data_IF_974788181998
#
_entry.id   IF_974788181998
#
_cell.length_a   1.000
_cell.length_b   1.000
_cell.length_c   1.000
_cell.angle_alpha   90.00
_cell.angle_beta   90.00
_cell.angle_gamma   90.00
#
_symmetry.space_group_name_H-M   'P 1'
#
loop_
_entity.id
_entity.type
_entity.pdbx_description
1 polymer ?
#
# COMPACT_ATOMS: atom_id res chain seq x y z
N UNK A 1 -12.65 31.41 -21.34
CA UNK A 1 -12.30 30.55 -20.33
C UNK A 1 -13.11 30.30 -19.71
N UNK A 2 -13.44 29.31 -19.09
CA UNK A 2 -14.34 28.18 -18.31
C UNK A 2 -13.75 28.95 -16.73
N UNK A 3 -14.68 29.24 -16.04
CA UNK A 3 -14.54 30.08 -14.47
C UNK A 3 -14.12 29.30 -13.71
N UNK A 4 -12.92 28.67 -13.16
CA UNK A 4 -12.76 28.21 -12.05
C UNK A 4 -13.35 28.53 -11.05
N UNK A 5 -14.51 27.82 -10.96
CA UNK A 5 -15.31 27.87 -9.20
C UNK A 5 -14.72 27.18 -8.31
N UNK A 6 -14.66 27.85 -7.30
CA UNK A 6 -14.50 26.76 -5.31
C UNK A 6 -15.75 26.73 -4.75
N UNK A 7 -15.91 26.18 -5.03
CA UNK A 7 -17.14 25.87 -3.93
C UNK A 7 -16.77 25.55 -2.56
N UNK A 8 -16.75 26.64 -1.24
CA UNK A 8 -16.47 26.40 0.04
C UNK A 8 -17.49 25.85 0.69
N UNK A 9 -17.87 24.61 1.38
CA UNK A 9 -18.60 24.45 2.30
C UNK A 9 -18.52 25.11 3.87
N UNK A 10 -16.98 25.27 4.15
CA UNK A 10 -16.99 26.12 5.26
C UNK A 10 -16.51 27.72 4.23
N UNK A 11 -17.06 28.93 4.69
CA UNK A 11 -16.68 30.22 4.22
C UNK A 11 -14.77 30.17 5.05
N UNK A 12 -14.47 30.06 5.91
CA UNK A 12 -13.32 30.13 6.92
C UNK A 12 -12.43 29.17 5.90
N UNK A 13 -12.62 28.07 5.41
CA UNK A 13 -11.40 27.57 4.34
C UNK A 13 -11.13 28.22 3.07
N UNK A 14 -11.65 29.26 2.77
CA UNK A 14 -11.36 30.12 1.95
C UNK A 14 -10.22 31.20 2.55
N UNK A 15 -9.86 31.07 3.83
CA UNK A 15 -8.85 32.12 4.03
C UNK A 15 -7.38 30.89 4.02
N UNK A 16 -7.14 29.76 3.65
CA UNK A 16 -6.29 28.88 4.17
C UNK A 16 -5.36 28.74 3.04
N UNK A 17 -4.48 28.44 2.48
CA UNK A 17 -3.80 28.16 2.05
C UNK A 17 -3.75 26.62 1.89
N UNK A 18 -4.05 26.17 0.81
CA UNK A 18 -4.09 24.75 -0.04
C UNK A 18 -3.46 24.42 -1.47
N UNK A 19 -2.46 23.42 -0.75
CA UNK A 19 -1.95 22.55 -2.01
C UNK A 19 -2.19 21.62 -2.17
N UNK A 20 -2.20 21.49 -3.68
CA UNK A 20 -3.23 20.14 -4.43
C UNK A 20 -1.79 18.82 -4.17
N UNK A 21 -2.73 17.81 -3.74
CA UNK A 21 -2.22 16.59 -3.66
C UNK A 21 -1.37 15.66 -4.55
N UNK A 22 -0.34 15.96 -5.38
CA UNK A 22 0.11 15.08 -6.47
C UNK A 22 0.51 13.79 -6.37
N UNK A 23 1.14 13.39 -4.87
CA UNK A 23 1.43 12.18 -3.80
C UNK A 23 0.94 11.06 -4.55
N UNK A 24 -0.98 11.07 -3.41
CA UNK A 24 -1.26 10.63 -3.05
C UNK A 24 -2.28 10.24 -4.19
N UNK A 25 -2.72 11.66 -4.84
CA UNK A 25 -3.69 12.13 -5.37
C UNK A 25 -4.00 12.44 -6.81
N UNK A 26 -2.48 12.08 -7.84
CA UNK A 26 -2.21 12.65 -8.79
C UNK A 26 -3.10 13.04 -9.99
N UNK A 27 -4.22 12.15 -10.12
CA UNK A 27 -5.38 12.36 -11.36
C UNK A 27 -6.16 13.02 -10.78
N UNK A 28 -7.93 13.29 -11.42
CA UNK A 28 -8.96 13.36 -10.69
C UNK A 28 -8.91 11.97 -10.48
N UNK A 29 -10.06 12.32 -8.88
CA UNK A 29 -10.86 11.27 -7.96
C UNK A 29 -11.74 11.22 -8.72
N UNK A 30 -12.32 10.09 -8.49
CA UNK A 30 -14.45 9.95 -9.31
C UNK A 30 -14.84 9.93 -7.97
N UNK A 31 -16.02 10.67 -8.02
CA UNK A 31 -16.57 10.54 -6.59
C UNK A 31 -16.81 9.52 -5.27
N UNK A 32 -17.07 8.48 -6.12
CA UNK A 32 -17.11 7.09 -5.79
C UNK A 32 -15.64 6.49 -4.75
N UNK A 33 -14.64 6.87 -5.75
CA UNK A 33 -13.42 6.64 -5.01
C UNK A 33 -13.64 7.42 -3.43
N UNK A 34 -13.70 9.04 -3.82
CA UNK A 34 -13.21 9.96 -2.93
C UNK A 34 -14.00 9.20 -1.65
N UNK A 35 -15.23 9.14 -1.68
CA UNK A 35 -16.25 8.59 -0.81
C UNK A 35 -15.33 7.45 0.47
N UNK A 36 -15.40 6.62 -0.80
CA UNK A 36 -14.17 5.30 0.03
C UNK A 36 -12.62 5.57 0.96
N UNK A 37 -12.12 6.69 -0.15
CA UNK A 37 -10.60 7.03 0.36
C UNK A 37 -11.04 8.04 1.59
N UNK A 38 -12.14 8.92 1.69
CA UNK A 38 -11.91 9.57 2.79
C UNK A 38 -12.44 8.77 3.89
N UNK A 39 -13.59 7.95 3.91
CA UNK A 39 -14.50 7.13 4.62
C UNK A 39 -13.25 6.24 5.28
N UNK A 40 -12.68 5.27 4.90
CA UNK A 40 -11.67 4.16 5.26
C UNK A 40 -10.59 4.85 5.41
N UNK A 41 -9.58 5.66 5.06
CA UNK A 41 -8.11 6.00 5.16
C UNK A 41 -8.47 6.93 6.34
N UNK A 42 -9.32 7.88 6.24
CA UNK A 42 -10.08 9.48 7.13
C UNK A 42 -9.76 8.35 8.55
N UNK A 43 -10.55 7.36 8.43
CA UNK A 43 -10.90 6.77 9.98
C UNK A 43 -10.15 5.90 10.45
N UNK A 44 -8.88 5.18 9.49
CA UNK A 44 -7.84 4.34 9.95
C UNK A 44 -7.23 5.88 10.59
N UNK A 45 -6.45 6.71 9.63
CA UNK A 45 -5.60 7.56 10.19
C UNK A 45 -5.73 8.27 11.69
N UNK A 46 -7.35 8.41 11.44
CA UNK A 46 -8.07 9.42 12.92
C UNK A 46 -7.98 8.21 14.18
N UNK A 47 -7.72 6.53 14.49
CA UNK A 47 -7.58 5.95 15.04
C UNK A 47 -6.66 6.06 15.63
N UNK A 48 -5.52 5.87 14.55
CA UNK A 48 -3.69 5.76 14.83
C UNK A 48 -3.49 7.12 15.28
N UNK A 49 -4.06 8.42 14.98
CA UNK A 49 -3.92 9.25 16.10
C UNK A 49 -4.04 9.30 17.27
N UNK A 50 -4.35 8.53 17.82
CA UNK A 50 -5.07 8.55 19.02
C UNK A 50 -3.72 7.97 19.98
N UNK A 51 -2.67 7.21 18.82
CA UNK A 51 -1.44 6.55 19.28
C UNK A 51 -0.75 7.66 19.34
N UNK A 52 -0.79 8.03 18.21
CA UNK A 52 0.58 9.23 17.76
C UNK A 52 -0.16 10.38 17.76
N UNK A 53 0.37 11.53 19.02
CA UNK A 53 -0.03 12.93 19.07
C UNK A 53 0.71 13.34 17.93
N UNK A 54 0.17 13.48 16.71
CA UNK A 54 0.66 14.15 15.38
C UNK A 54 0.26 15.84 16.05
N UNK A 55 1.23 16.88 15.32
CA UNK A 55 0.99 18.05 15.43
C UNK A 55 -0.10 18.56 14.64
N UNK A 56 -1.05 19.59 15.04
CA UNK A 56 -1.85 20.53 13.89
C UNK A 56 -2.73 19.50 13.49
N UNK A 57 -3.48 20.39 12.55
CA UNK A 57 -4.96 19.62 12.44
C UNK A 57 -4.83 19.10 10.55
N UNK A 58 -4.45 18.29 9.66
CA UNK A 58 -4.65 18.16 8.22
C UNK A 58 -6.17 18.57 8.18
N UNK A 59 -6.11 19.47 7.03
CA UNK A 59 -7.84 19.63 6.01
C UNK A 59 -7.77 18.92 4.73
N UNK A 60 -8.49 18.27 3.84
CA UNK A 60 -8.39 18.00 2.60
C UNK A 60 -10.26 18.59 1.98
N UNK A 61 -9.89 19.13 0.35
CA UNK A 61 -10.69 19.99 0.01
C UNK A 61 -10.57 19.03 -1.80
N UNK A 62 -12.29 18.66 -2.02
CA UNK A 62 -12.18 18.19 -3.44
C UNK A 62 -12.40 19.58 -4.43
N UNK A 63 -11.79 20.47 -5.28
CA UNK A 63 -12.06 20.87 -6.51
C UNK A 63 -11.94 20.63 -7.88
N UNK A 64 -12.56 20.34 -8.72
CA UNK A 64 -12.83 20.06 -9.75
C UNK A 64 -11.93 18.58 -10.32
N UNK A 65 -12.43 17.75 -9.24
CA UNK A 65 -11.78 16.48 -9.15
C UNK A 65 -10.56 16.44 -8.42
N UNK A 66 -9.91 17.55 -8.40
CA UNK A 66 -8.64 17.27 -7.38
C UNK A 66 -8.57 17.42 -5.77
N UNK A 67 -7.89 16.64 -5.35
CA UNK A 67 -7.55 16.65 -3.77
C UNK A 67 -6.94 17.69 -3.66
N UNK A 68 -7.03 18.42 -2.56
CA UNK A 68 -6.22 19.66 -2.25
C UNK A 68 -6.17 19.61 -0.24
N UNK A 69 -4.55 19.76 -0.12
CA UNK A 69 -4.58 19.54 1.26
C UNK A 69 -4.18 20.67 2.12
N UNK A 70 -4.07 21.36 3.22
CA UNK A 70 -3.90 21.68 4.15
C UNK A 70 -3.44 21.91 5.29
N UNK A 71 -2.13 22.48 6.05
CA UNK A 71 -2.29 21.90 7.59
C UNK A 71 -2.22 23.04 8.35
N UNK A 72 -3.19 23.12 9.19
CA UNK A 72 -3.87 24.16 10.59
C UNK A 72 -2.37 23.53 11.38
N UNK A 73 -1.07 24.45 11.79
CA UNK A 73 -0.26 24.36 12.93
C UNK A 73 -0.82 24.37 14.42
N UNK A 74 -0.40 23.58 15.28
CA UNK A 74 -0.76 24.34 16.75
C UNK A 74 0.07 25.09 17.27
N UNK A 75 -0.53 26.20 18.03
CA UNK A 75 0.57 26.47 19.10
C UNK A 75 2.07 26.31 18.83
N UNK A 76 2.63 27.08 18.99
CA UNK A 76 4.26 26.63 18.61
C UNK A 76 5.02 26.14 19.90
N UNK A 77 4.37 26.08 20.78
CA UNK A 77 4.72 25.16 22.40
C UNK A 77 4.52 23.85 22.10
N UNK A 78 2.82 24.11 21.94
CA UNK A 78 2.13 22.74 21.81
C UNK A 78 2.59 21.50 20.75
N UNK A 79 3.07 22.72 19.38
CA UNK A 79 3.79 22.04 18.38
C UNK A 79 4.94 21.47 18.71
N UNK A 80 5.88 21.64 19.59
CA UNK A 80 7.40 21.42 20.06
C UNK A 80 6.64 20.19 20.71
N UNK A 81 5.77 20.33 21.78
CA UNK A 81 5.94 19.46 22.41
C UNK A 81 5.07 18.14 22.05
N UNK A 82 3.90 18.07 21.15
CA UNK A 82 3.73 16.91 20.12
C UNK A 82 4.94 16.18 19.95
N UNK A 83 5.44 17.35 18.92
CA UNK A 83 6.24 16.68 18.07
C UNK A 83 7.80 15.85 18.75
N UNK A 84 8.31 16.47 20.15
CA UNK A 84 8.60 15.22 20.91
C UNK A 84 8.11 13.67 21.27
N UNK A 85 6.98 14.07 21.94
CA UNK A 85 5.90 12.64 22.10
C UNK A 85 5.62 12.02 21.10
N UNK A 86 5.34 12.20 19.70
CA UNK A 86 5.45 11.68 18.71
C UNK A 86 6.66 10.76 18.30
N UNK A 87 7.48 11.33 18.05
CA UNK A 87 9.27 11.22 18.28
C UNK A 87 9.16 9.68 19.06
N UNK A 88 9.44 9.80 20.32
CA UNK A 88 9.16 9.45 21.83
C UNK A 88 8.62 7.84 21.61
N UNK A 89 7.42 8.16 21.05
CA UNK A 89 6.10 7.40 20.86
C UNK A 89 6.32 5.94 19.88
N UNK A 90 6.98 6.84 18.74
CA UNK A 90 7.40 6.00 17.32
C UNK A 90 8.73 5.22 17.82
N UNK A 91 9.59 5.74 18.45
CA UNK A 91 10.87 5.03 19.04
C UNK A 91 10.57 3.84 20.02
N UNK A 92 9.95 4.34 20.83
CA UNK A 92 9.23 2.93 21.67
C UNK A 92 8.44 2.01 21.43
N UNK A 93 7.66 2.36 19.92
CA UNK A 93 7.02 1.00 19.29
C UNK A 93 7.96 -0.02 18.59
N UNK A 94 8.97 0.88 17.78
CA UNK A 94 10.34 -0.02 17.08
C UNK A 94 10.69 -1.42 17.57
N UNK A 95 10.95 -1.54 18.64
CA UNK A 95 11.40 -2.74 19.45
C UNK A 95 10.28 -3.97 19.46
N UNK A 96 9.41 -3.15 19.59
CA UNK A 96 8.57 -4.85 19.59
C UNK A 96 7.20 -4.54 18.24
N UNK A 97 7.29 -3.96 17.00
CA UNK A 97 6.99 -4.17 15.89
C UNK A 97 7.09 -5.40 15.21
N UNK A 98 8.49 -6.01 14.81
CA UNK A 98 8.34 -7.44 14.43
C UNK A 98 7.68 -8.65 15.18
N UNK A 99 7.54 -8.27 16.80
CA UNK A 99 6.87 -9.56 17.28
C UNK A 99 5.26 -9.24 16.70
N UNK A 100 4.87 -7.63 17.25
CA UNK A 100 3.35 -7.36 16.85
C UNK A 100 3.04 -7.59 15.32
N UNK A 101 3.73 -7.66 14.45
CA UNK A 101 3.50 -7.84 12.96
C UNK A 101 3.40 -9.12 13.07
N UNK A 102 4.30 -10.30 13.43
CA UNK A 102 3.82 -11.77 13.29
C UNK A 102 3.11 -12.23 14.53
N UNK A 103 2.65 -11.79 15.22
CA UNK A 103 1.30 -12.17 16.35
C UNK A 103 0.36 -11.51 16.39
N UNK A 104 0.53 -10.26 15.78
CA UNK A 104 -0.74 -9.76 16.00
C UNK A 104 -1.47 -9.54 14.45
N UNK A 105 -0.80 -8.62 13.71
CA UNK A 105 -1.10 -7.54 12.27
C UNK A 105 -0.93 -8.98 11.18
N UNK A 106 -0.05 -9.89 11.12
CA UNK A 106 -0.58 -10.57 9.71
C UNK A 106 -1.50 -11.45 10.15
N UNK A 107 -1.26 -12.13 11.08
CA UNK A 107 -2.33 -13.12 11.47
C UNK A 107 -4.04 -12.62 10.83
N UNK A 108 -4.08 -11.38 11.57
CA UNK A 108 -5.30 -10.51 11.41
C UNK A 108 -5.73 -10.13 9.45
N UNK A 109 -4.85 -9.94 9.56
CA UNK A 109 -5.00 -9.43 7.94
C UNK A 109 -5.18 -10.72 7.40
N UNK A 110 -3.76 -11.54 7.62
CA UNK A 110 -4.45 -13.12 6.54
C UNK A 110 -5.83 -13.65 6.58
N UNK A 111 -6.55 -13.65 8.05
CA UNK A 111 -7.72 -14.26 7.88
C UNK A 111 -8.81 -13.13 7.24
N UNK A 112 -8.62 -11.74 7.16
CA UNK A 112 -9.31 -11.04 6.96
C UNK A 112 -9.74 -11.32 5.10
N UNK A 113 -8.34 -11.70 4.77
CA UNK A 113 -8.08 -11.65 3.18
C UNK A 113 -8.88 -13.26 2.98
N UNK A 114 -8.58 -14.02 3.82
CA UNK A 114 -9.00 -15.51 3.63
C UNK A 114 -10.88 -15.55 3.29
N UNK A 115 -11.35 -14.42 4.48
CA UNK A 115 -12.39 -14.22 4.47
C UNK A 115 -12.91 -13.67 3.38
N UNK A 116 -12.50 -12.96 2.83
CA UNK A 116 -12.70 -11.73 1.05
C UNK A 116 -12.65 -13.18 0.03
N UNK A 117 -11.47 -13.57 0.03
CA UNK A 117 -11.50 -14.90 -0.63
C UNK A 117 -12.37 -15.90 -0.80
N UNK A 118 -12.99 -15.78 0.54
CA UNK A 118 -13.89 -17.37 0.26
C UNK A 118 -15.60 -16.69 -0.26
N UNK A 119 -15.55 -15.73 -0.37
CA UNK A 119 -16.99 -14.87 -0.60
C UNK A 119 -17.50 -15.15 -2.06
N UNK A 120 -18.40 -15.99 -2.37
CA UNK A 120 -18.87 -16.37 -3.49
C UNK A 120 -19.98 -14.95 -4.29
N UNK A 121 -19.17 -13.76 -4.59
CA UNK A 121 -19.98 -12.61 -5.33
C UNK A 121 -21.29 -13.01 -6.06
N UNK A 122 -20.54 -13.93 -6.99
CA UNK A 122 -22.10 -14.02 -7.74
C UNK A 122 -23.41 -14.89 -7.54
N UNK A 123 -22.94 -15.58 -6.51
CA UNK A 123 -24.04 -16.70 -5.43
C UNK A 123 -24.74 -15.82 -4.77
N UNK A 124 -24.12 -15.01 -4.14
CA UNK A 124 -24.47 -13.82 -3.22
C UNK A 124 -25.75 -13.43 -3.74
N UNK A 125 -26.82 -12.85 -2.46
CA UNK A 125 -28.13 -12.10 -2.69
C UNK A 125 -27.61 -10.98 -2.50
N UNK A 126 -28.48 -10.04 -2.65
CA UNK A 126 -28.37 -8.25 -2.28
C UNK A 126 -28.01 -7.74 -1.30
N UNK A 127 -28.75 -8.74 0.04
CA UNK A 127 -28.84 -8.55 1.67
C UNK A 127 -27.24 -8.90 1.65
N UNK A 128 -27.10 -9.92 1.28
CA UNK A 128 -25.81 -10.75 1.73
C UNK A 128 -24.34 -9.83 1.27
N UNK A 129 -24.53 -9.27 -0.06
CA UNK A 129 -23.45 -8.00 -0.59
C UNK A 129 -23.73 -6.82 -0.17
N UNK A 130 -24.46 -6.60 0.34
CA UNK A 130 -24.76 -5.42 0.90
C UNK A 130 -23.90 -5.84 2.85
N UNK A 131 -24.36 -6.62 3.19
CA UNK A 131 -23.62 -6.86 4.65
C UNK A 131 -21.91 -7.45 4.19
N UNK A 132 -21.66 -7.96 3.01
CA UNK A 132 -20.43 -8.19 2.87
C UNK A 132 -19.52 -6.42 2.78
N UNK A 133 -20.01 -5.85 2.10
CA UNK A 133 -19.97 -4.24 1.47
C UNK A 133 -19.15 -3.84 2.98
N UNK A 134 -20.25 -3.83 3.45
CA UNK A 134 -19.54 -2.83 4.94
C UNK A 134 -18.92 -3.55 5.77
N UNK A 135 -19.05 -5.06 6.03
CA UNK A 135 -18.13 -5.59 6.95
C UNK A 135 -16.64 -5.43 6.29
N UNK A 136 -16.50 -5.20 4.43
CA UNK A 136 -15.46 -5.12 4.11
C UNK A 136 -14.68 -3.48 4.56
N UNK A 137 -15.34 -2.81 4.80
CA UNK A 137 -15.10 -1.39 4.99
C UNK A 137 -14.72 -0.87 6.15
N UNK A 138 -15.49 -1.82 7.09
CA UNK A 138 -15.07 -1.81 8.56
C UNK A 138 -13.33 -2.46 8.67
N UNK A 139 -13.40 -3.87 8.13
CA UNK A 139 -11.79 -4.22 8.01
C UNK A 139 -10.87 -3.48 7.37
N UNK A 140 -11.52 -2.78 6.29
CA UNK A 140 -10.66 -1.92 5.65
C UNK A 140 -9.77 -0.38 6.32
N UNK A 141 -10.87 -0.17 7.19
CA UNK A 141 -10.90 0.89 8.36
C UNK A 141 -9.50 0.34 9.20
N UNK A 142 -9.18 -1.01 9.97
CA UNK A 142 -8.93 -1.31 10.65
C UNK A 142 -7.75 -1.89 9.71
N UNK A 143 -7.47 -2.35 8.64
CA UNK A 143 -6.40 -2.38 7.79
C UNK A 143 -5.39 -1.15 7.21
N UNK A 144 -6.06 -0.02 7.34
CA UNK A 144 -5.02 1.29 7.61
C UNK A 144 -4.83 1.82 8.43
N UNK A 145 -5.80 1.08 9.68
CA UNK A 145 -4.62 1.52 11.19
C UNK A 145 -3.96 1.12 11.32
N UNK A 146 -3.62 -0.31 11.09
CA UNK A 146 -2.35 -1.22 11.14
C UNK A 146 -1.51 -0.74 10.12
N UNK A 147 -1.58 -0.45 9.22
CA UNK A 147 -0.42 0.39 7.91
C UNK A 147 -0.16 1.47 9.18
N UNK A 148 -0.94 2.60 9.44
CA UNK A 148 0.03 3.59 10.44
C UNK A 148 0.31 3.54 11.23
N UNK A 149 -0.13 2.37 12.05
CA UNK A 149 0.80 2.05 13.13
C UNK A 149 2.13 0.92 13.10
N UNK A 150 2.39 0.90 11.72
CA UNK A 150 3.41 0.23 11.10
C UNK A 150 4.76 1.42 10.71
N UNK A 151 3.66 1.86 9.76
CA UNK A 151 4.49 3.05 8.58
C UNK A 151 5.03 4.20 9.74
N UNK A 152 4.75 4.60 10.98
CA UNK A 152 5.48 5.53 11.43
C UNK A 152 6.71 4.99 12.57
N UNK A 153 6.38 4.07 13.30
CA UNK A 153 7.58 3.37 13.82
C UNK A 153 8.48 3.72 12.33
N UNK A 154 8.51 2.76 11.57
CA UNK A 154 9.27 2.41 10.38
C UNK A 154 9.81 4.43 10.06
N UNK A 155 8.92 5.08 9.35
CA UNK A 155 9.47 6.28 8.72
C UNK A 155 10.49 6.94 9.96
N UNK A 156 10.31 6.54 11.34
CA UNK A 156 11.42 7.39 12.45
C UNK A 156 12.18 6.12 11.85
N UNK A 157 12.31 5.43 12.56
CA UNK A 157 13.71 4.52 12.02
C UNK A 157 14.51 4.42 10.85
N UNK A 158 14.22 4.72 9.75
CA UNK A 158 14.36 5.33 8.65
C UNK A 158 15.28 6.83 8.60
N UNK A 159 14.49 7.48 9.17
CA UNK A 159 15.19 8.91 9.84
C UNK A 159 16.35 8.41 10.81
N UNK A 160 16.04 7.72 11.49
CA UNK A 160 17.08 7.63 12.41
C UNK A 160 18.70 6.93 11.59
N UNK A 161 18.37 5.87 10.87
CA UNK A 161 19.21 5.70 10.29
C UNK A 161 20.46 6.39 9.08
N UNK A 162 18.97 7.16 8.08
CA UNK A 162 19.81 8.46 7.45
C UNK A 162 20.69 8.91 8.17
N UNK A 163 20.58 9.72 9.53
CA UNK A 163 21.21 10.90 9.94
C UNK A 163 22.40 9.74 10.72
N UNK A 164 22.10 8.61 11.37
CA UNK A 164 23.51 8.03 11.62
C UNK A 164 24.39 7.54 10.53
N UNK A 165 24.08 7.30 9.22
CA UNK A 165 25.00 7.29 8.03
C UNK A 165 26.02 8.74 7.81
N UNK A 166 24.63 9.76 7.85
CA UNK A 166 25.88 10.51 7.37
C UNK A 166 26.39 11.37 8.23
N UNK A 167 26.34 11.21 9.79
CA UNK A 167 27.79 11.56 10.58
C UNK A 167 28.36 10.23 10.51
N UNK A 168 28.64 9.06 10.65
CA UNK A 168 29.67 8.00 9.84
C UNK A 168 30.38 8.92 8.99
N UNK A 169 29.67 8.79 7.73
CA UNK A 169 30.16 8.92 6.39
C UNK A 169 30.50 10.34 5.72
N UNK A 170 30.11 11.13 6.12
CA UNK A 170 29.66 12.67 5.72
C UNK A 170 28.92 12.56 4.50
N UNK A 171 28.49 11.62 4.53
CA UNK A 171 27.61 11.65 3.01
C UNK A 171 26.03 11.91 3.19
N UNK A 172 25.72 13.03 2.14
CA UNK A 172 24.43 13.54 2.32
C UNK A 172 23.35 13.14 1.55
N UNK A 173 23.90 12.30 0.54
CA UNK A 173 22.50 11.50 -0.08
C UNK A 173 22.28 11.19 0.77
N UNK A 174 20.42 11.36 0.76
CA UNK A 174 19.61 10.36 1.67
C UNK A 174 18.87 9.07 1.07
N UNK A 175 19.98 8.50 -0.30
CA UNK A 175 19.16 7.64 -0.62
C UNK A 175 20.46 6.53 -0.36
N UNK A 176 21.60 6.83 -0.18
CA UNK A 176 22.67 6.21 0.06
C UNK A 176 22.46 5.04 1.63
N UNK A 177 21.96 5.54 2.71
CA UNK A 177 21.55 4.49 4.12
C UNK A 177 20.57 3.41 3.42
N UNK A 178 19.97 3.51 2.21
CA UNK A 178 18.69 2.44 1.77
C UNK A 178 19.48 1.21 1.23
N UNK A 179 20.53 1.56 0.64
CA UNK A 179 21.29 0.19 0.16
C UNK A 179 21.59 -0.96 1.16
N UNK A 180 21.63 -0.40 2.31
CA UNK A 180 22.20 -1.13 3.58
C UNK A 180 21.19 -1.79 4.15
N UNK A 181 19.68 -1.91 3.54
CA UNK A 181 18.43 -2.31 3.76
C UNK A 181 18.10 -2.92 2.72
N UNK A 182 18.67 -3.25 1.48
CA UNK A 182 17.85 -3.28 0.44
C UNK A 182 18.17 -4.93 0.02
N UNK A 183 19.17 -5.30 1.01
CA UNK A 183 19.39 -6.46 0.78
C UNK A 183 18.15 -7.38 1.70
N UNK A 184 17.36 -7.04 2.66
CA UNK A 184 15.95 -7.89 3.04
C UNK A 184 14.94 -8.05 2.71
N UNK A 185 14.81 -9.61 2.68
CA UNK A 185 13.74 -10.15 1.77
C UNK A 185 12.44 -9.26 1.99
N UNK A 186 11.21 -9.30 1.13
CA UNK A 186 10.18 -8.72 1.04
C UNK A 186 8.84 -9.41 0.50
N UNK A 187 7.39 -8.96 0.21
CA UNK A 187 6.96 -9.61 -0.07
C UNK A 187 6.66 -9.72 -1.88
N UNK A 188 7.07 -8.48 -2.66
CA UNK A 188 7.83 -8.21 -3.85
C UNK A 188 9.09 -8.53 -3.98
N UNK A 189 10.20 -8.77 -3.24
CA UNK A 189 11.43 -9.72 -3.47
C UNK A 189 11.12 -11.30 -3.77
N UNK A 190 10.44 -11.70 -2.81
CA UNK A 190 9.84 -12.93 -2.70
C UNK A 190 9.30 -13.11 -4.73
N UNK A 191 8.44 -12.19 -4.81
CA UNK A 191 7.55 -12.07 -6.25
C UNK A 191 8.04 -12.01 -7.20
N UNK A 192 8.87 -11.39 -7.32
CA UNK A 192 10.01 -10.53 -8.34
C UNK A 192 10.82 -12.15 -8.32
N UNK A 193 11.56 -12.47 -7.34
CA UNK A 193 12.28 -14.20 -7.66
C UNK A 193 11.36 -15.28 -8.14
N UNK A 194 10.11 -15.26 -7.81
CA UNK A 194 8.91 -16.18 -8.19
C UNK A 194 9.03 -15.89 -9.72
N UNK A 195 8.57 -14.90 -9.96
CA UNK A 195 8.71 -14.54 -11.42
C UNK A 195 10.20 -14.92 -12.57
N UNK A 196 11.16 -14.18 -11.85
CA UNK A 196 11.96 -14.46 -12.41
C UNK A 196 12.27 -16.04 -13.10
N UNK A 197 12.27 -17.12 -11.63
CA UNK A 197 12.22 -18.45 -11.98
C UNK A 197 11.47 -19.12 -12.99
N UNK A 198 10.06 -18.13 -12.88
CA UNK A 198 9.30 -19.13 -14.00
C UNK A 198 9.45 -18.46 -15.53
N UNK A 199 10.80 -16.98 -15.63
CA UNK A 199 11.16 -16.99 -16.45
C UNK A 199 12.40 -17.67 -17.36
N UNK A 200 13.54 -18.40 -16.44
CA UNK A 200 14.49 -19.08 -15.97
C UNK A 200 14.21 -20.44 -16.91
N UNK A 201 12.78 -20.80 -16.14
CA UNK A 201 11.78 -22.05 -17.08
C UNK A 201 11.72 -22.07 -18.66
N UNK A 202 10.95 -20.81 -19.05
CA UNK A 202 11.06 -20.45 -20.24
C UNK A 202 12.29 -20.49 -20.96
N UNK A 203 13.48 -19.98 -20.66
CA UNK A 203 14.62 -19.59 -21.33
C UNK A 203 15.00 -21.34 -22.07
N UNK A 204 14.50 -22.42 -21.23
CA UNK A 204 14.81 -24.09 -21.20
C UNK A 204 14.23 -24.32 -22.04
N UNK A 205 13.11 -23.97 -23.09
CA UNK A 205 12.42 -24.12 -23.98
C UNK A 205 12.63 -23.05 -24.88
N UNK A 206 13.25 -22.77 -26.41
CA UNK A 206 13.10 -22.57 -27.59
C UNK A 206 11.46 -22.41 -28.12
N UNK A 207 10.59 -23.46 -28.23
CA UNK A 207 9.40 -23.38 -28.91
C UNK A 207 8.28 -22.07 -27.60
N UNK A 208 8.58 -22.61 -26.13
CA UNK A 208 7.68 -21.19 -25.42
C UNK A 208 8.61 -19.88 -25.78
N UNK A 209 10.04 -19.70 -25.58
CA UNK A 209 10.28 -18.63 -25.88
C UNK A 209 9.63 -17.85 -27.50
N UNK A 210 9.80 -18.74 -28.59
CA UNK A 210 8.87 -18.33 -29.80
C UNK A 210 7.76 -18.24 -29.74
N UNK A 211 6.70 -18.66 -29.04
CA UNK A 211 5.32 -17.72 -28.40
C UNK A 211 5.46 -16.86 -28.03
N UNK A 212 5.74 -16.40 -27.19
CA UNK A 212 5.89 -15.06 -26.43
C UNK A 212 6.72 -13.98 -27.59
N UNK A 213 7.68 -14.23 -28.25
CA UNK A 213 7.81 -13.20 -29.32
C UNK A 213 7.24 -13.21 -30.35
N UNK A 214 6.50 -14.24 -30.80
CA UNK A 214 5.51 -14.07 -32.32
C UNK A 214 3.91 -14.11 -31.97
N UNK A 215 3.40 -13.61 -30.72
CA UNK A 215 2.01 -13.23 -30.17
C UNK A 215 1.91 -12.12 -29.36
N UNK A 216 0.79 -11.81 -29.55
CA UNK A 216 0.66 -10.48 -28.54
C UNK A 216 0.27 -11.34 -27.60
N UNK A 217 -0.11 -10.96 -26.27
CA UNK A 217 -0.45 -11.20 -24.65
C UNK A 217 -1.53 -12.38 -24.61
N UNK A 218 -2.71 -11.41 -25.57
CA UNK A 218 -4.24 -12.10 -25.88
C UNK A 218 -3.85 -13.37 -26.04
N UNK A 219 -4.17 -14.90 -25.61
CA UNK A 219 -4.41 -16.17 -25.75
C UNK A 219 -3.04 -16.57 -25.76
N UNK A 220 -2.10 -16.24 -25.37
CA UNK A 220 -1.04 -16.69 -24.90
C UNK A 220 -1.10 -18.24 -24.01
N UNK A 221 -2.16 -18.12 -23.43
CA UNK A 221 -1.76 -19.84 -22.20
C UNK A 221 -2.21 -20.56 -22.63
N UNK A 222 -3.80 -20.78 -24.03
CA UNK A 222 -3.92 -21.77 -24.65
C UNK A 222 -2.97 -22.29 -25.85
N UNK A 223 -2.00 -21.08 -26.09
CA UNK A 223 -0.76 -21.67 -27.30
C UNK A 223 0.06 -22.32 -26.19
N UNK A 224 0.70 -21.98 -25.40
CA UNK A 224 1.61 -22.62 -24.45
C UNK A 224 1.30 -24.32 -24.22
N UNK A 225 -0.07 -24.35 -23.34
CA UNK A 225 -0.91 -25.54 -23.77
C UNK A 225 -0.80 -26.49 -24.43
N UNK A 226 -0.27 -26.47 -25.60
CA UNK A 226 -1.04 -26.98 -26.57
C UNK A 226 0.25 -27.37 -27.34
N UNK A 227 1.51 -26.95 -26.67
CA UNK A 227 2.75 -26.92 -27.06
C UNK A 227 3.17 -28.73 -26.78
N UNK A 228 3.82 -29.54 -27.77
CA UNK A 228 4.02 -30.66 -27.99
C UNK A 228 5.57 -30.89 -27.07
N UNK A 229 6.43 -29.67 -26.65
CA UNK A 229 7.82 -29.78 -26.35
C UNK A 229 7.81 -30.04 -24.76
N UNK A 230 8.50 -31.37 -24.18
CA UNK A 230 8.52 -31.66 -23.33
C UNK A 230 9.19 -30.59 -22.15
N UNK A 231 9.70 -29.92 -22.38
CA UNK A 231 10.24 -28.63 -21.56
C UNK A 231 9.50 -27.22 -21.27
N UNK A 232 8.22 -27.47 -22.13
CA UNK A 232 7.16 -26.57 -22.05
C UNK A 232 6.30 -27.01 -21.07
N UNK A 233 6.34 -28.10 -20.67
CA UNK A 233 4.99 -28.65 -18.82
C UNK A 233 5.71 -28.21 -18.01
N UNK A 234 6.75 -28.39 -17.76
CA UNK A 234 7.26 -27.35 -16.16
C UNK A 234 7.06 -25.89 -16.24
N UNK A 235 7.22 -25.06 -16.99
CA UNK A 235 6.87 -23.51 -17.81
C UNK A 235 5.28 -23.53 -17.51
N UNK A 236 4.86 -23.80 -18.46
CA UNK A 236 3.25 -24.20 -18.23
C UNK A 236 2.59 -24.06 -16.76
N UNK A 237 2.78 -25.22 -15.97
CA UNK A 237 2.46 -25.52 -14.87
C UNK A 237 3.48 -24.34 -13.80
N UNK A 238 4.37 -24.07 -13.79
CA UNK A 238 4.97 -23.01 -13.06
C UNK A 238 4.16 -21.54 -13.43
N UNK A 239 4.51 -21.13 -14.29
CA UNK A 239 3.42 -20.31 -14.85
C UNK A 239 1.99 -20.13 -14.52
N UNK A 240 1.32 -21.26 -14.64
CA UNK A 240 -0.21 -21.33 -13.61
C UNK A 240 0.16 -21.13 -12.40
N UNK A 241 0.76 -21.95 -11.62
CA UNK A 241 1.26 -21.74 -9.95
C UNK A 241 1.38 -19.98 -9.93
N UNK A 242 1.83 -19.48 -10.63
CA UNK A 242 2.71 -17.86 -10.15
C UNK A 242 1.34 -17.60 -10.71
N UNK A 243 0.28 -17.80 -11.47
CA UNK A 243 -0.81 -17.10 -11.49
C UNK A 243 -2.45 -17.02 -10.40
N UNK A 244 -1.51 -18.47 -9.92
CA UNK A 244 -3.05 -18.62 -9.59
C UNK A 244 -3.76 -18.02 -8.67
N UNK A 245 -4.97 -17.73 -7.84
CA UNK A 245 -5.71 -16.68 -7.29
C UNK A 245 -5.05 -17.44 -5.71
N UNK A 246 -4.57 -16.34 -5.03
CA UNK A 246 -3.93 -16.82 -3.67
C UNK A 246 -2.20 -16.69 -3.94
N UNK A 247 -1.58 -17.10 -5.12
CA UNK A 247 -0.32 -17.06 -5.29
C UNK A 247 0.41 -15.84 -4.72
N UNK A 248 -0.19 -14.16 -4.40
CA UNK A 248 0.09 -13.08 -3.73
C UNK A 248 0.60 -13.66 -2.30
N UNK A 249 -0.14 -14.55 -1.33
CA UNK A 249 0.13 -14.60 -0.22
C UNK A 249 0.19 -16.06 0.57
N UNK A 250 0.29 -17.19 -0.18
CA UNK A 250 0.75 -18.55 -0.43
C UNK A 250 2.66 -18.68 -0.57
N UNK A 251 3.60 -17.57 0.16
CA UNK A 251 4.92 -18.05 -0.20
C UNK A 251 5.28 -18.04 1.24
N UNK A 252 5.31 -18.68 2.35
CA UNK A 252 6.08 -18.58 3.39
C UNK A 252 5.48 -20.43 3.83
N UNK A 253 6.04 -21.19 3.45
CA UNK A 253 6.40 -22.65 4.99
C UNK A 253 7.57 -22.91 4.93
#
# INVERSE_FOLDING_TARGET
>A
MSDFSVHWENPEDAKLHWTRDTVHEPRPSLPLRRSFSRDIIGAGIGRTMQVYPFPGQSRSILVNGYTFETQIPDPPDMTAQKVQQLEARMQADVPDLPRRWREEFEPELARDLAAWQAFHLQAASWDELVQHFDQMLERMVRHWEIHFLIVFPVLHSTRVLSRMYERLTGDHDEQAPYVLVAGFGNKTAERDLALWQVAERARQSPDVLKVFMSHAPGGLMPRLRALSDPAARPFVAALDDFLAPGARTRLSS
#
